data_IF_479990214049
#
_entry.id   IF_479990214049
#
_cell.length_a   1.000
_cell.length_b   1.000
_cell.length_c   1.000
_cell.angle_alpha   90.00
_cell.angle_beta   90.00
_cell.angle_gamma   90.00
#
_symmetry.space_group_name_H-M   'P 1'
#
loop_
_entity.id
_entity.type
_entity.pdbx_description
1 polymer ?
#
# COMPACT_ATOMS: atom_id res chain seq x y z
N UNK A 1 17.83 10.68 18.46
CA UNK A 1 17.52 11.13 19.78
C UNK A 1 16.23 11.33 20.06
N UNK A 2 15.65 11.38 20.83
CA UNK A 2 14.07 11.68 20.99
C UNK A 2 13.94 12.45 22.65
N UNK A 3 13.87 13.82 21.94
CA UNK A 3 14.07 14.86 22.96
C UNK A 3 15.30 14.95 23.28
N UNK A 4 15.66 14.95 24.66
CA UNK A 4 16.75 14.71 25.19
C UNK A 4 17.72 13.33 25.04
N UNK A 5 17.10 12.20 24.92
CA UNK A 5 17.17 10.73 25.05
C UNK A 5 18.01 9.95 23.72
N UNK A 6 18.99 9.36 24.10
CA UNK A 6 19.60 8.25 23.42
C UNK A 6 19.55 6.70 23.70
N UNK A 7 19.03 6.05 23.00
CA UNK A 7 18.53 4.60 22.67
C UNK A 7 19.82 3.90 21.76
N UNK A 8 20.50 2.95 22.26
CA UNK A 8 21.90 2.73 21.64
C UNK A 8 21.51 0.90 21.12
N UNK A 9 21.58 0.78 19.46
CA UNK A 9 21.11 -0.18 19.14
C UNK A 9 22.59 -0.89 18.26
N UNK A 10 22.58 -2.03 17.74
CA UNK A 10 22.96 -2.82 16.93
C UNK A 10 22.84 -2.38 15.16
N UNK A 11 21.27 -2.25 15.00
CA UNK A 11 20.89 -2.30 13.65
C UNK A 11 19.76 -1.03 14.24
N UNK A 12 19.33 -0.38 12.87
CA UNK A 12 18.07 0.24 13.18
C UNK A 12 17.17 -0.15 11.50
N UNK A 13 15.89 -0.29 11.73
CA UNK A 13 14.92 -0.32 10.94
C UNK A 13 13.86 0.45 10.62
N UNK A 14 13.83 1.07 9.42
CA UNK A 14 12.92 2.22 9.27
C UNK A 14 12.22 2.28 7.91
N UNK A 15 11.17 2.88 7.56
CA UNK A 15 11.31 3.53 6.76
C UNK A 15 11.43 4.76 6.27
N UNK A 16 11.29 4.93 5.03
CA UNK A 16 12.05 6.23 3.92
C UNK A 16 12.17 7.72 4.84
N UNK A 17 10.79 7.80 5.49
CA UNK A 17 10.74 9.47 6.29
C UNK A 17 11.42 9.83 7.58
N UNK A 18 12.29 8.49 7.79
CA UNK A 18 13.48 8.52 8.63
C UNK A 18 14.68 9.27 8.10
N UNK A 19 14.99 8.92 6.75
CA UNK A 19 16.35 8.94 6.45
C UNK A 19 16.08 9.46 5.20
N UNK A 20 15.33 10.62 4.74
CA UNK A 20 15.79 11.32 3.48
C UNK A 20 16.61 11.16 2.65
N UNK A 21 17.89 11.46 3.29
CA UNK A 21 19.11 11.15 2.69
C UNK A 21 19.74 9.91 2.14
N UNK A 22 19.18 8.96 2.39
CA UNK A 22 19.56 7.50 1.99
C UNK A 22 18.18 6.71 1.28
N UNK A 23 17.76 7.60 0.33
CA UNK A 23 16.54 7.47 -0.32
C UNK A 23 16.77 8.24 -1.80
N UNK A 24 15.56 7.15 -2.64
CA UNK A 24 15.35 7.91 -3.93
C UNK A 24 14.01 7.81 -4.57
N UNK A 25 13.09 9.02 -4.61
CA UNK A 25 12.34 8.59 -5.68
C UNK A 25 12.32 8.01 -6.48
N UNK A 26 11.17 7.07 -6.97
CA UNK A 26 11.58 6.36 -7.80
C UNK A 26 9.87 6.44 -8.47
N UNK A 27 8.93 6.97 -8.13
CA UNK A 27 7.94 7.51 -9.15
C UNK A 27 7.04 8.07 -7.91
N UNK A 28 5.81 7.97 -8.60
CA UNK A 28 4.21 8.08 -7.57
C UNK A 28 3.19 7.75 -7.44
N UNK A 29 2.26 7.41 -6.77
CA UNK A 29 1.12 6.99 -6.49
C UNK A 29 -0.24 7.55 -6.30
N UNK A 30 -0.84 8.04 -7.16
CA UNK A 30 -2.30 8.36 -7.00
C UNK A 30 -3.25 7.37 -6.25
N UNK A 31 -3.60 7.94 -5.36
CA UNK A 31 -5.29 7.24 -4.29
C UNK A 31 -6.33 8.09 -4.38
N UNK A 32 -7.62 7.86 -4.49
CA UNK A 32 -8.36 8.59 -4.36
C UNK A 32 -9.60 7.50 -3.62
N UNK A 33 -9.23 7.89 -2.09
CA UNK A 33 -10.86 7.34 -1.62
C UNK A 33 -11.73 7.85 -1.13
N UNK A 34 -13.17 7.03 -1.75
CA UNK A 34 -14.06 7.25 -2.45
C UNK A 34 -15.37 7.23 -1.47
N UNK A 35 -16.20 7.72 -0.55
CA UNK A 35 -17.47 7.30 0.21
C UNK A 35 -18.27 7.17 -0.69
N UNK A 36 -19.00 5.54 -0.24
CA UNK A 36 -20.10 5.72 -1.02
C UNK A 36 -21.08 4.79 -0.26
N UNK A 37 -22.67 5.00 -0.22
CA UNK A 37 -23.52 4.67 -0.03
C UNK A 37 -24.56 3.58 -0.12
N UNK A 38 -23.85 3.02 -1.47
CA UNK A 38 -24.34 2.03 -2.27
C UNK A 38 -23.10 0.89 -2.65
N UNK A 39 -23.36 -0.33 -2.69
CA UNK A 39 -22.48 -1.21 -3.43
C UNK A 39 -22.22 -0.72 -4.68
N UNK A 40 -20.92 -1.47 -5.63
CA UNK A 40 -20.52 -0.48 -6.42
C UNK A 40 -21.27 -1.82 -7.52
N UNK A 41 -21.62 -0.86 -8.33
CA UNK A 41 -22.65 -1.69 -9.51
C UNK A 41 -22.03 -2.40 -10.70
N UNK A 42 -22.80 -3.73 -11.08
CA UNK A 42 -22.48 -4.66 -11.12
C UNK A 42 -21.34 -5.65 -10.24
N UNK A 43 -21.09 -5.95 -9.11
CA UNK A 43 -20.47 -6.39 -8.51
C UNK A 43 -21.55 -7.33 -8.12
N UNK A 44 -22.67 -7.73 -8.33
CA UNK A 44 -23.73 -8.49 -7.28
C UNK A 44 -24.37 -8.08 -5.95
N UNK A 45 -24.36 -6.90 -5.67
CA UNK A 45 -24.22 -6.06 -4.34
C UNK A 45 -23.07 -6.84 -3.35
N UNK A 46 -21.99 -7.05 -3.99
CA UNK A 46 -20.73 -7.00 -3.32
C UNK A 46 -20.71 -6.35 -1.72
N UNK A 47 -20.46 -6.73 -0.57
CA UNK A 47 -20.45 -5.75 0.66
C UNK A 47 -18.20 -6.04 0.78
N UNK A 48 -17.78 -6.12 -0.06
CA UNK A 48 -15.99 -6.19 -0.43
C UNK A 48 -16.10 -6.62 -1.88
N UNK A 49 -15.23 -6.39 -2.56
CA UNK A 49 -14.41 -6.73 -3.56
C UNK A 49 -13.33 -6.05 -3.98
N UNK A 50 -12.49 -6.56 -4.95
CA UNK A 50 -11.27 -6.25 -5.73
C UNK A 50 -11.73 -6.03 -7.17
N UNK A 51 -11.29 -5.00 -7.53
CA UNK A 51 -11.15 -4.69 -9.28
C UNK A 51 -10.02 -4.29 -9.71
N UNK A 52 -9.67 -5.03 -11.08
CA UNK A 52 -8.11 -4.80 -11.52
C UNK A 52 -8.52 -4.31 -13.02
N UNK A 53 -8.06 -2.73 -12.96
CA UNK A 53 -8.23 -2.41 -14.98
C UNK A 53 -6.63 -2.86 -15.38
N UNK A 54 -6.64 -3.82 -16.43
CA UNK A 54 -5.59 -3.61 -16.78
C UNK A 54 -5.06 -2.52 -17.40
N UNK A 55 -3.60 -2.05 -17.68
CA UNK A 55 -3.32 -1.61 -18.49
C UNK A 55 -3.34 -1.34 -20.18
N UNK A 56 -3.37 -2.34 -20.48
CA UNK A 56 -3.69 -3.02 -22.06
C UNK A 56 -5.45 -2.56 -22.00
N UNK A 57 -6.21 -2.37 -21.23
CA UNK A 57 -7.39 -2.14 -21.71
C UNK A 57 -7.71 -0.55 -21.45
N UNK A 58 -6.84 0.53 -20.72
CA UNK A 58 -7.15 2.06 -20.80
C UNK A 58 -6.14 2.40 -21.48
N UNK A 59 -4.98 2.19 -22.25
CA UNK A 59 -4.27 2.42 -22.98
C UNK A 59 -2.80 3.00 -22.56
N UNK A 60 -2.96 2.42 -20.48
CA UNK A 60 -1.72 2.94 -19.60
C UNK A 60 -0.11 1.70 -19.75
N UNK A 61 0.92 2.26 -19.05
CA UNK A 61 1.71 1.28 -18.87
C UNK A 61 1.48 0.85 -16.92
N UNK A 62 0.62 1.17 -16.33
CA UNK A 62 0.29 0.78 -14.89
C UNK A 62 -1.38 0.49 -14.83
N UNK A 63 -1.36 -0.52 -14.19
CA UNK A 63 -2.65 -1.28 -13.97
C UNK A 63 -3.40 -0.17 -12.95
N UNK A 64 -4.83 0.01 -13.17
CA UNK A 64 -5.45 0.66 -12.14
C UNK A 64 -6.65 -0.24 -10.94
N UNK A 65 -5.87 -0.52 -9.78
CA UNK A 65 -6.51 -0.95 -8.71
C UNK A 65 -7.90 -0.34 -8.36
N UNK A 66 -9.11 -0.92 -7.80
CA UNK A 66 -10.12 -0.43 -6.98
C UNK A 66 -10.86 -1.53 -6.17
N UNK A 67 -10.18 -1.19 -4.76
CA UNK A 67 -10.52 -2.08 -3.63
C UNK A 67 -11.49 -1.65 -2.87
N UNK A 68 -13.00 -2.38 -2.85
CA UNK A 68 -13.77 -2.14 -2.29
C UNK A 68 -14.25 -2.68 -0.70
N UNK A 69 -14.06 -2.00 0.23
CA UNK A 69 -14.53 -2.84 1.98
C UNK A 69 -15.85 -1.79 2.16
N UNK A 70 -16.53 -2.15 3.23
CA UNK A 70 -17.64 -1.42 3.92
C UNK A 70 -17.49 -1.69 5.46
N UNK A 71 -18.95 -1.33 5.64
CA UNK A 71 -19.67 -1.74 7.39
C UNK A 71 -19.17 -3.42 8.23
N UNK A 72 -19.51 -4.11 6.93
CA UNK A 72 -18.81 -5.52 7.09
C UNK A 72 -17.36 -5.87 7.79
N UNK A 73 -16.58 -4.69 7.46
CA UNK A 73 -15.09 -5.03 7.75
C UNK A 73 -14.79 -4.11 9.02
N UNK A 74 -15.87 -3.29 9.54
CA UNK A 74 -16.05 -2.46 11.11
C UNK A 74 -15.30 -1.17 10.06
N UNK A 75 -14.88 -0.47 9.42
CA UNK A 75 -14.29 0.34 8.76
C UNK A 75 -15.65 2.04 8.72
N UNK A 76 -16.84 1.15 8.65
CA UNK A 76 -17.16 2.14 8.40
C UNK A 76 -18.70 2.07 8.98
N UNK A 77 -19.84 3.04 8.71
CA UNK A 77 -20.68 2.96 9.24
C UNK A 77 -21.51 2.30 8.42
N UNK A 78 -22.90 1.49 9.36
CA UNK A 78 -23.73 0.56 8.33
C UNK A 78 -24.46 1.81 7.36
N UNK A 79 -24.31 0.55 6.33
CA UNK A 79 -24.84 0.70 4.85
C UNK A 79 -23.70 1.92 3.88
N UNK A 80 -22.54 2.05 4.98
CA UNK A 80 -21.20 2.48 4.29
C UNK A 80 -20.34 1.59 3.16
N UNK A 81 -19.72 2.22 2.62
CA UNK A 81 -18.52 1.72 1.82
C UNK A 81 -17.59 3.29 1.79
N UNK A 82 -16.04 2.19 1.57
CA UNK A 82 -15.01 2.95 1.41
C UNK A 82 -14.52 2.36 0.55
N UNK A 83 -14.80 3.19 -0.71
CA UNK A 83 -13.51 2.59 -2.22
C UNK A 83 -12.29 3.18 -2.09
N UNK A 84 -11.16 2.52 -3.06
CA UNK A 84 -10.23 3.39 -2.97
C UNK A 84 -9.98 3.11 -4.42
N UNK A 85 -9.37 3.90 -4.91
CA UNK A 85 -9.05 3.98 -6.32
C UNK A 85 -7.58 4.23 -6.20
N UNK A 86 -6.42 3.31 -7.21
CA UNK A 86 -5.24 3.33 -7.22
C UNK A 86 -4.42 3.47 -8.47
N UNK A 87 -3.18 4.13 -8.62
CA UNK A 87 -2.23 3.70 -10.07
C UNK A 87 -1.01 3.91 -9.35
N UNK A 88 0.16 3.96 -10.32
CA UNK A 88 1.09 4.76 -10.22
C UNK A 88 1.17 5.83 -11.46
N UNK A 89 1.39 7.07 -10.92
CA UNK A 89 1.48 8.25 -12.09
C UNK A 89 2.33 7.99 -13.27
N UNK A 90 1.51 8.37 -14.49
CA UNK A 90 2.31 8.33 -15.55
C UNK A 90 2.20 9.91 -16.30
N UNK A 91 1.61 10.68 -15.82
CA UNK A 91 1.32 12.35 -16.15
C UNK A 91 1.25 13.36 -15.25
N UNK A 92 1.36 14.31 -15.92
CA UNK A 92 1.01 15.36 -15.33
C UNK A 92 0.08 15.80 -14.95
N UNK A 93 -1.31 15.34 -14.58
CA UNK A 93 -2.55 14.99 -14.49
C UNK A 93 -3.07 14.02 -13.55
N UNK A 94 -2.69 13.68 -12.77
CA UNK A 94 -2.64 12.05 -11.67
C UNK A 94 -4.26 11.52 -11.69
N UNK A 95 -5.21 12.41 -11.94
CA UNK A 95 -6.19 12.09 -11.16
C UNK A 95 -7.28 12.10 -13.04
N UNK A 96 -6.58 12.64 -13.54
CA UNK A 96 -7.17 12.22 -15.01
C UNK A 96 -7.05 10.15 -15.26
N UNK A 97 -5.86 9.70 -14.92
CA UNK A 97 -5.41 8.76 -15.05
C UNK A 97 -6.49 8.02 -14.31
N UNK A 98 -7.08 7.76 -12.89
CA UNK A 98 -8.01 7.18 -11.99
C UNK A 98 -9.10 7.45 -12.74
N UNK A 99 -9.75 7.87 -13.67
CA UNK A 99 -11.31 8.12 -13.52
C UNK A 99 -11.89 7.13 -14.54
N UNK A 100 -11.19 6.09 -14.88
CA UNK A 100 -11.76 4.49 -15.26
C UNK A 100 -12.00 3.57 -14.48
N UNK A 101 -11.56 4.05 -12.76
CA UNK A 101 -12.13 2.87 -11.76
C UNK A 101 -12.86 3.76 -11.31
N UNK A 102 -13.01 5.40 -11.17
CA UNK A 102 -14.01 6.07 -10.79
C UNK A 102 -15.38 6.05 -11.23
N UNK A 103 -15.25 6.14 -12.87
CA UNK A 103 -16.03 5.84 -13.58
C UNK A 103 -17.46 4.23 -13.27
N UNK A 104 -16.02 3.66 -12.56
CA UNK A 104 -16.99 2.29 -12.25
C UNK A 104 -17.94 1.99 -10.63
N UNK A 105 -17.13 3.56 -9.71
CA UNK A 105 -18.30 3.50 -8.91
C UNK A 105 -19.61 3.46 -8.64
N UNK A 106 -20.21 3.93 -9.52
CA UNK A 106 -21.58 4.88 -9.56
C UNK A 106 -21.50 6.34 -8.79
N UNK A 107 -22.61 6.96 -8.43
CA UNK A 107 -22.66 8.62 -7.62
C UNK A 107 -21.33 8.12 -6.14
N UNK A 108 -20.70 9.09 -6.51
CA UNK A 108 -19.79 9.22 -5.15
C UNK A 108 -20.48 10.19 -4.14
N UNK A 109 -20.28 9.93 -3.15
CA UNK A 109 -20.82 10.92 -1.74
C UNK A 109 -19.48 12.22 -1.71
N UNK A 110 -18.74 11.42 -1.60
CA UNK A 110 -17.10 12.53 -1.36
C UNK A 110 -16.37 11.75 -1.63
N UNK A 111 -14.70 12.72 -2.19
CA UNK A 111 -13.71 11.49 -2.75
C UNK A 111 -12.42 12.51 -2.08
N UNK A 112 -11.14 11.96 -1.66
CA UNK A 112 -10.57 11.80 -1.13
C UNK A 112 -9.08 11.97 -1.64
N UNK A 113 -8.58 13.08 -2.36
CA UNK A 113 -7.41 12.25 -3.61
C UNK A 113 -6.05 12.79 -2.88
N UNK A 114 -5.03 12.00 -2.90
CA UNK A 114 -3.71 11.76 -2.31
C UNK A 114 -2.78 11.46 -4.02
N UNK A 115 -1.51 12.00 -3.79
CA UNK A 115 -0.33 11.68 -4.72
C UNK A 115 0.65 11.65 -4.02
N UNK A 116 1.43 10.62 -3.41
CA UNK A 116 2.39 10.14 -2.69
C UNK A 116 3.81 9.40 -3.45
N UNK A 117 4.89 10.26 -3.10
CA UNK A 117 6.22 9.61 -3.90
C UNK A 117 6.53 8.32 -3.00
N UNK A 118 6.76 7.68 -4.13
CA UNK A 118 7.48 6.43 -3.95
C UNK A 118 9.10 6.37 -3.79
N UNK A 119 9.79 5.62 -2.56
CA UNK A 119 11.29 5.58 -2.08
C UNK A 119 11.53 4.37 -2.38
N UNK A 120 12.76 4.32 -2.40
CA UNK A 120 13.56 2.93 -2.45
C UNK A 120 14.83 3.68 -1.54
N UNK A 121 15.34 2.76 -0.96
CA UNK A 121 16.77 2.73 -0.08
C UNK A 121 18.01 2.47 -1.69
N UNK A 122 19.10 3.72 -0.64
CA UNK A 122 20.21 3.47 -1.83
C UNK A 122 21.07 2.34 -1.64
N UNK A 123 21.14 1.91 -0.36
CA UNK A 123 21.79 1.26 -0.24
C UNK A 123 21.02 -0.30 0.60
N UNK A 124 21.90 -1.23 0.61
CA UNK A 124 21.23 -3.06 1.46
C UNK A 124 21.53 -2.96 2.69
N UNK A 125 21.70 -1.94 3.60
CA UNK A 125 21.93 -1.68 4.94
C UNK A 125 23.04 -2.41 5.71
N UNK A 126 23.78 -3.18 4.51
CA UNK A 126 25.10 -4.83 5.38
C UNK A 126 26.20 -3.39 6.17
N UNK A 127 26.55 -2.55 5.68
CA UNK A 127 27.88 -1.42 5.83
C UNK A 127 27.42 -0.91 6.96
N UNK A 128 26.29 -0.06 6.92
CA UNK A 128 25.79 0.87 8.02
C UNK A 128 24.74 0.62 8.53
N UNK A 129 24.27 -0.46 8.58
CA UNK A 129 22.91 -1.27 9.68
C UNK A 129 21.85 -0.74 9.84
N UNK A 130 21.59 -0.09 8.28
CA UNK A 130 20.48 0.72 8.26
C UNK A 130 19.37 0.00 7.53
N UNK A 131 18.48 -0.85 7.95
CA UNK A 131 17.32 -1.83 7.09
C UNK A 131 16.37 -0.46 6.47
N UNK A 132 16.22 -0.08 5.61
CA UNK A 132 15.06 0.54 5.14
C UNK A 132 14.31 -0.01 4.33
N UNK A 133 12.73 0.56 4.18
CA UNK A 133 12.01 -0.30 3.77
C UNK A 133 11.91 0.81 2.43
N UNK A 134 10.51 -0.08 1.44
CA UNK A 134 10.30 0.61 0.58
C UNK A 134 9.17 1.29 0.79
N UNK A 135 8.59 2.22 -0.30
CA UNK A 135 7.22 2.71 -0.12
C UNK A 135 6.09 1.95 -0.89
N UNK A 136 5.30 1.50 0.15
CA UNK A 136 3.88 1.65 -0.27
C UNK A 136 3.84 1.45 -2.06
N UNK A 137 3.46 0.23 -2.97
CA UNK A 137 3.03 0.47 -4.20
C UNK A 137 1.51 1.21 -4.45
N UNK A 138 1.11 1.22 -5.75
CA UNK A 138 -0.32 1.48 -5.85
C UNK A 138 -1.01 0.12 -6.05
N UNK A 139 -0.84 -1.16 -5.60
CA UNK A 139 -1.63 -2.55 -5.82
C UNK A 139 -2.14 -2.75 -4.31
N UNK A 140 -3.46 -3.48 -4.58
CA UNK A 140 -4.63 -3.52 -3.49
C UNK A 140 -3.87 -4.60 -2.67
N UNK A 141 -3.17 -5.61 -2.65
CA UNK A 141 -2.77 -6.80 -1.94
C UNK A 141 -1.27 -6.64 -1.87
N UNK A 142 -0.95 -7.50 -0.92
CA UNK A 142 0.87 -7.21 0.38
C UNK A 142 1.40 -8.02 -0.52
N UNK A 143 1.65 -8.61 -1.93
CA UNK A 143 2.32 -9.36 -2.51
C UNK A 143 4.02 -8.49 -2.44
N UNK A 144 3.84 -7.67 -2.89
CA UNK A 144 5.38 -6.50 -3.09
C UNK A 144 5.68 -6.11 -1.34
N UNK A 145 4.74 -6.03 -0.61
CA UNK A 145 5.07 -5.49 0.52
C UNK A 145 5.71 -7.06 1.05
N UNK A 146 4.88 -8.32 1.30
CA UNK A 146 5.89 -9.58 1.65
C UNK A 146 7.28 -10.12 0.85
N UNK A 147 7.37 -9.46 -0.34
CA UNK A 147 8.74 -9.75 -0.56
C UNK A 147 10.16 -8.53 -0.16
N UNK A 148 9.58 -7.28 0.08
CA UNK A 148 9.99 -6.26 1.05
C UNK A 148 10.36 -6.87 2.49
N UNK A 149 9.37 -7.11 2.87
CA UNK A 149 9.61 -7.73 4.31
C UNK A 149 10.71 -8.85 4.60
N UNK A 150 10.36 -10.06 3.44
CA UNK A 150 11.96 -11.04 3.28
C UNK A 150 12.72 -10.72 2.83
N UNK A 151 13.17 -9.70 1.81
CA UNK A 151 14.35 -9.24 1.50
C UNK A 151 15.00 -8.01 2.94
N UNK A 152 13.77 -7.74 3.77
CA UNK A 152 14.77 -6.62 4.80
C UNK A 152 14.92 -7.63 5.92
N UNK A 153 14.30 -8.51 6.09
CA UNK A 153 14.72 -9.63 7.25
C UNK A 153 16.32 -10.42 6.81
N UNK A 154 15.82 -10.86 5.69
CA UNK A 154 17.73 -11.61 4.60
C UNK A 154 18.58 -10.27 4.86
N UNK A 155 18.73 -9.42 4.31
CA UNK A 155 19.78 -8.12 4.63
C UNK A 155 20.09 -8.09 6.23
N UNK A 156 18.98 -7.61 6.91
CA UNK A 156 19.39 -7.77 8.37
C UNK A 156 20.35 -9.09 9.29
N UNK A 157 19.62 -9.86 8.90
CA UNK A 157 20.09 -11.25 9.78
C UNK A 157 21.18 -11.73 9.18
N UNK A 158 20.90 -11.45 7.87
CA UNK A 158 22.34 -12.43 6.79
C UNK A 158 21.83 -13.88 6.56
N UNK A 159 20.18 -14.30 6.76
CA UNK A 159 19.85 -15.87 6.33
C UNK A 159 18.28 -15.35 5.47
N UNK A 160 17.95 -16.57 5.16
CA UNK A 160 16.78 -16.35 4.28
C UNK A 160 15.78 -16.73 5.24
N UNK A 161 14.14 -16.16 5.49
CA UNK A 161 13.44 -16.56 6.60
C UNK A 161 12.97 -17.73 6.16
N UNK A 162 12.55 -18.71 7.23
CA UNK A 162 12.12 -19.79 7.31
C UNK A 162 10.95 -19.86 8.41
N UNK A 163 9.88 -20.19 6.85
CA UNK A 163 8.73 -20.09 7.05
C UNK A 163 8.02 -21.32 8.56
N UNK A 164 8.76 -22.40 8.67
CA UNK A 164 9.24 -23.39 9.36
C UNK A 164 9.03 -23.44 10.92
N UNK A 165 9.41 -22.01 11.06
CA UNK A 165 10.04 -21.71 12.55
C UNK A 165 8.45 -20.90 13.19
N UNK A 166 7.49 -20.30 12.55
CA UNK A 166 6.83 -19.78 12.69
C UNK A 166 5.50 -20.68 13.59
N UNK A 167 5.77 -20.82 14.54
CA UNK A 167 4.73 -21.41 15.34
C UNK A 167 3.62 -21.07 15.67
N UNK A 168 2.12 -21.23 14.92
CA UNK A 168 1.79 -20.69 15.75
C UNK A 168 0.65 -21.62 16.87
N UNK A 169 0.96 -20.90 17.62
CA UNK A 169 0.16 -21.23 18.90
C UNK A 169 -1.74 -20.79 18.62
N UNK A 170 -2.00 -21.34 17.97
CA UNK A 170 -3.47 -21.38 17.78
C UNK A 170 -4.73 -21.80 19.02
N UNK A 171 -4.00 -21.72 20.06
CA UNK A 171 -4.69 -22.42 21.04
C UNK A 171 -5.19 -21.38 22.12
N UNK A 172 -4.52 -20.00 21.91
CA UNK A 172 -4.65 -18.45 23.06
C UNK A 172 -5.58 -18.11 22.79
N UNK A 173 -6.92 -18.01 22.26
CA UNK A 173 -7.72 -17.44 21.65
C UNK A 173 -9.55 -18.38 21.92
N UNK A 174 -9.15 -19.78 23.19
CA UNK A 174 -10.39 -20.09 23.94
C UNK A 174 -10.48 -19.38 25.62
#
# INVERSE_FOLDING_TARGET
RSGDEVAKCKQVYCDPSYVTDRVNKVGQVIRCICLLNHPIPNTKDALSCQIIIPQKQVGRKFDIYVSLVSFTHQVAAKGWFVAMVSTTVETNNPEAEIKPGLDLLGPIKQKFVSVSDLYKPLDDGKENQIFISQSFDATSHFETTCSDVLDIFRRGTGEDFDFSKVKLDLNDDQ
#
